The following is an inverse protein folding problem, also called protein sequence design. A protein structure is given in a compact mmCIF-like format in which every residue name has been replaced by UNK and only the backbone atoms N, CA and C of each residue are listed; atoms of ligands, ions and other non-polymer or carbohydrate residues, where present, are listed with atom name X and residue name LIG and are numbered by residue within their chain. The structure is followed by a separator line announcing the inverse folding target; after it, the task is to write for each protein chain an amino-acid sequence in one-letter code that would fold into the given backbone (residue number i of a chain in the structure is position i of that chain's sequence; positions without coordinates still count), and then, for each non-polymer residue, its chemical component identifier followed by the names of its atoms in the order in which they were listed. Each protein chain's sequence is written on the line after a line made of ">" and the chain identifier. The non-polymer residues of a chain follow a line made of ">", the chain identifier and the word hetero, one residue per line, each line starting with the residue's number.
data_IF_217712262567
#
_entry.id   IF_217712262567
#
_cell.length_a   1.000
_cell.length_b   1.000
_cell.length_c   1.000
_cell.angle_alpha   90.00
_cell.angle_beta   90.00
_cell.angle_gamma   90.00
#
_symmetry.space_group_name_H-M   'P 1'
#
loop_
_entity.id
_entity.type
_entity.pdbx_description
1 polymer ?
#
# COMPACT_ATOMS: atom_id res chain seq x y z
N UNK A 1 11.39 3.28 18.99
CA UNK A 1 11.07 4.04 17.99
C UNK A 1 9.52 4.21 18.48
N UNK A 2 8.36 5.28 18.22
CA UNK A 2 7.61 5.73 18.25
C UNK A 2 6.67 4.88 18.02
N UNK A 3 5.70 4.09 18.21
CA UNK A 3 4.91 3.37 17.51
C UNK A 3 3.80 3.99 17.03
N UNK A 4 3.29 3.76 15.97
CA UNK A 4 2.01 4.21 15.50
C UNK A 4 0.67 4.08 16.05
N UNK A 5 0.00 4.99 16.91
CA UNK A 5 -0.81 4.97 17.31
C UNK A 5 -1.95 4.53 16.76
N UNK A 6 -1.99 4.89 15.83
CA UNK A 6 -3.54 4.79 14.89
C UNK A 6 -3.47 3.37 13.58
N UNK A 7 -5.12 2.97 13.56
CA UNK A 7 -4.56 1.86 12.24
C UNK A 7 -4.34 2.54 10.91
N UNK A 8 -3.28 1.81 10.71
CA UNK A 8 -2.99 2.52 8.99
C UNK A 8 -2.97 0.95 8.18
N UNK A 9 -2.12 1.54 7.04
CA UNK A 9 -2.80 0.81 5.65
C UNK A 9 -1.21 0.92 4.64
N UNK A 10 -0.89 0.13 3.85
CA UNK A 10 0.30 -0.04 2.86
C UNK A 10 -0.61 -0.17 1.65
N UNK A 11 0.10 0.84 0.55
CA UNK A 11 0.21 0.55 -0.48
C UNK A 11 1.29 0.43 -1.95
N UNK A 12 1.80 -0.14 -1.46
CA UNK A 12 3.01 0.12 -2.02
C UNK A 12 3.58 -1.06 -3.80
N UNK A 13 4.20 0.01 -4.32
CA UNK A 13 4.14 -0.40 -5.40
C UNK A 13 5.44 -1.76 -6.08
N UNK A 14 5.02 -2.08 -7.10
CA UNK A 14 6.33 -3.01 -7.44
C UNK A 14 6.30 -3.24 -8.97
N UNK A 15 6.10 -1.99 -9.93
CA UNK A 15 5.90 -1.80 -11.19
C UNK A 15 5.59 -2.62 -11.71
N UNK A 16 4.50 -3.80 -11.45
CA UNK A 16 3.75 -4.90 -11.89
C UNK A 16 5.09 -6.06 -12.39
N UNK A 17 5.97 -6.67 -11.43
CA UNK A 17 7.84 -7.54 -11.82
C UNK A 17 6.24 -8.56 -10.79
N UNK A 18 5.72 -8.70 -9.96
CA UNK A 18 5.26 -9.47 -8.99
C UNK A 18 6.04 -10.59 -7.76
N UNK A 19 7.27 -9.39 -7.87
CA UNK A 19 8.58 -9.86 -6.91
C UNK A 19 8.90 -10.10 -5.56
N UNK A 20 7.84 -8.92 -4.99
CA UNK A 20 7.37 -8.74 -3.11
C UNK A 20 7.94 -10.42 -2.58
N UNK A 21 9.11 -10.28 -1.66
CA UNK A 21 9.44 -9.19 -1.01
C UNK A 21 10.74 -8.55 -1.51
N UNK A 22 11.00 -9.11 -2.62
CA UNK A 22 12.78 -8.61 -3.69
C UNK A 22 11.98 -7.29 -4.44
N UNK A 23 10.79 -6.68 -4.21
CA UNK A 23 10.78 -5.66 -4.89
C UNK A 23 11.09 -4.22 -4.90
N UNK A 24 10.69 -3.45 -5.97
CA UNK A 24 10.97 -1.76 -5.42
C UNK A 24 9.67 -0.96 -6.22
N UNK A 25 9.38 -0.04 -6.35
CA UNK A 25 8.63 0.85 -6.78
C UNK A 25 9.33 1.71 -7.73
N UNK A 26 10.80 1.37 -7.61
CA UNK A 26 11.72 2.31 -8.70
C UNK A 26 12.69 3.46 -7.80
N UNK A 27 12.27 3.75 -6.36
CA UNK A 27 13.21 4.56 -5.66
C UNK A 27 12.75 4.39 -4.37
N UNK A 28 11.96 3.11 -3.60
CA UNK A 28 11.72 2.73 -2.83
C UNK A 28 12.29 1.02 -2.67
N UNK A 29 13.01 0.75 -1.52
CA UNK A 29 12.76 -0.90 -2.07
C UNK A 29 11.78 -1.32 -1.10
N UNK A 30 10.70 -2.41 -0.63
CA UNK A 30 9.57 -3.11 -0.45
C UNK A 30 9.87 -3.04 0.91
N UNK A 31 11.63 -3.76 1.82
CA UNK A 31 11.63 -3.63 2.84
C UNK A 31 11.87 -2.56 3.61
N UNK A 32 11.88 -1.50 3.45
CA UNK A 32 11.96 -0.10 3.71
C UNK A 32 10.65 0.82 3.66
N UNK A 33 9.78 -0.09 2.98
CA UNK A 33 8.12 0.78 2.53
C UNK A 33 6.93 0.04 3.62
N UNK A 34 7.44 -1.21 4.08
CA UNK A 34 7.13 -2.22 4.51
C UNK A 34 6.79 -2.26 5.82
N UNK A 35 5.97 -1.71 6.38
CA UNK A 35 5.46 -1.80 7.95
C UNK A 35 4.85 -3.02 8.84
N UNK A 36 5.38 -3.77 9.29
CA UNK A 36 4.49 -5.07 9.87
C UNK A 36 3.23 -4.56 10.83
N UNK A 37 2.87 -3.44 11.33
CA UNK A 37 2.00 -2.46 12.02
C UNK A 37 1.14 -2.40 11.21
N UNK A 38 1.15 -2.77 9.34
CA UNK A 38 -0.29 -2.41 8.68
C UNK A 38 -1.59 -3.18 8.99
N UNK A 39 -2.23 -2.97 9.20
CA UNK A 39 -3.25 -3.31 9.49
C UNK A 39 -4.10 -3.93 8.08
N UNK A 40 -3.18 -3.39 6.91
CA UNK A 40 -3.45 -4.23 5.43
C UNK A 40 -2.29 -3.88 4.68
N UNK A 41 -1.82 -4.36 3.98
CA UNK A 41 -1.19 -4.48 2.76
C UNK A 41 -1.25 -4.51 1.27
N UNK A 42 -1.18 -3.63 0.23
CA UNK A 42 -1.40 -4.20 -0.83
C UNK A 42 -0.43 -3.51 -2.03
N UNK A 43 -0.09 -4.88 -2.99
CA UNK A 43 1.06 -4.72 -3.70
C UNK A 43 0.37 -4.48 -4.92
N UNK A 44 0.48 -3.24 -5.76
CA UNK A 44 0.03 -2.98 -7.05
C UNK A 44 1.28 -2.55 -8.13
N UNK A 45 0.96 -2.76 -8.61
CA UNK A 45 1.58 -3.21 -10.77
C UNK A 45 2.14 -1.72 -10.94
N UNK A 46 2.55 -0.61 -10.02
CA UNK A 46 2.95 0.34 -10.15
C UNK A 46 3.96 0.97 -9.48
N UNK A 47 5.14 2.08 -10.25
CA UNK A 47 6.23 2.03 -9.82
C UNK A 47 6.13 3.82 -8.79
N UNK A 48 6.59 4.46 -8.20
CA UNK A 48 6.60 5.29 -7.59
C UNK A 48 5.59 6.20 -7.21
N UNK A 49 5.42 7.10 -8.45
CA UNK A 49 3.98 7.41 -8.62
C UNK A 49 2.52 6.64 -8.48
N UNK A 50 2.64 5.46 -7.69
CA UNK A 50 1.73 4.81 -7.07
C UNK A 50 0.23 4.95 -6.88
N UNK A 51 0.25 6.17 -6.52
CA UNK A 51 -0.97 6.98 -5.82
C UNK A 51 -2.10 6.90 -7.11
N UNK A 52 -1.65 7.57 -8.68
CA UNK A 52 -1.94 7.36 -9.58
C UNK A 52 -3.04 6.30 -10.62
N UNK A 53 -1.85 5.05 -10.07
CA UNK A 53 -2.42 3.58 -10.23
C UNK A 53 -4.02 3.25 -10.39
N UNK A 54 -5.07 2.94 -11.03
CA UNK A 54 -6.46 2.62 -10.85
C UNK A 54 -6.54 1.46 -9.80
N UNK A 55 -5.37 0.78 -9.91
CA UNK A 55 -5.85 -0.45 -8.32
C UNK A 55 -5.37 0.19 -7.07
N UNK A 56 -4.08 1.24 -7.27
CA UNK A 56 -3.92 2.14 -5.81
C UNK A 56 -5.38 2.94 -5.29
N UNK A 57 -5.93 3.44 -6.15
CA UNK A 57 -7.18 4.11 -6.32
C UNK A 57 -8.59 3.39 -5.41
N UNK A 58 -8.16 2.53 -6.00
CA UNK A 58 -9.58 1.46 -6.00
C UNK A 58 -9.76 1.01 -4.50
N UNK A 59 -8.14 0.69 -3.95
CA UNK A 59 -7.71 -0.04 -2.85
C UNK A 59 -8.30 1.16 -1.92
N UNK A 60 -7.47 2.51 -2.20
CA UNK A 60 -7.87 3.62 -1.30
C UNK A 60 -9.25 3.81 -1.05
N UNK A 61 -10.33 3.77 -1.73
CA UNK A 61 -11.76 4.02 -1.57
C UNK A 61 -12.08 3.15 -1.21
N UNK A 62 -11.67 1.44 -0.87
CA UNK A 62 -12.43 0.66 -0.04
C UNK A 62 -11.53 0.96 1.34
N UNK A 63 -10.74 1.48 1.73
CA UNK A 63 -10.10 1.79 3.12
C UNK A 63 -10.91 2.67 3.29
N UNK A 64 -11.54 3.70 2.76
CA UNK A 64 -11.89 5.10 2.92
C UNK A 64 -13.46 4.17 3.16
N UNK A 65 -14.42 3.91 2.60
CA UNK A 65 -15.39 3.12 2.98
C UNK A 65 -15.55 2.24 4.15
N UNK A 66 -14.48 1.39 4.13
CA UNK A 66 -14.45 0.76 4.98
C UNK A 66 -14.39 1.83 6.49
N UNK A 67 -13.45 2.53 6.66
CA UNK A 67 -13.62 3.34 7.85
C UNK A 67 -14.48 4.05 8.03
N UNK A 68 -15.77 5.06 6.66
CA UNK A 68 -16.43 5.32 7.32
C UNK A 68 -18.26 4.49 7.37
N UNK A 69 -17.52 3.18 7.69
CA UNK A 69 -18.72 2.66 7.63
C UNK A 69 -19.88 2.09 6.54
N UNK A 70 -19.34 2.37 5.49
CA UNK A 70 -19.90 2.00 4.27
C UNK A 70 -19.95 0.91 3.95
N UNK A 71 -20.70 -0.12 3.59
CA UNK A 71 -20.59 -1.63 3.52
C UNK A 71 -21.06 -1.20 1.21
N UNK A 72 -19.93 -1.37 0.55
CA UNK A 72 -20.23 -1.90 -1.05
C UNK A 72 -20.83 -2.79 -0.76
#
# INVERSE_FOLDING_TARGET
>A
EIPIGVPHHSIIGDRGKGDTPNSSDGVVAYWSSHLNSAASEKIVPAGHGAFDHPEAITELRRILLLNAGIKE
#
